data_IF_483351299697
#
_entry.id   IF_483351299697
#
_cell.length_a   1.000
_cell.length_b   1.000
_cell.length_c   1.000
_cell.angle_alpha   90.00
_cell.angle_beta   90.00
_cell.angle_gamma   90.00
#
_symmetry.space_group_name_H-M   'P 1'
#
loop_
_entity.id
_entity.type
_entity.pdbx_description
1 polymer ?
#
# COMPACT_ATOMS: atom_id res chain seq x y z
N UNK A 1 27.73 -15.75 10.48
CA UNK A 1 27.34 -17.86 10.31
C UNK A 1 25.86 -17.66 11.72
N UNK A 2 25.72 -17.11 12.61
CA UNK A 2 24.53 -17.13 13.56
C UNK A 2 23.77 -16.46 12.78
N UNK A 3 23.69 -15.62 12.08
CA UNK A 3 22.28 -14.87 11.28
C UNK A 3 21.78 -15.71 10.61
N UNK A 4 22.19 -16.63 9.87
CA UNK A 4 21.37 -17.34 8.68
C UNK A 4 21.10 -18.74 9.68
N UNK A 5 21.29 -19.18 10.58
CA UNK A 5 20.80 -20.14 11.63
C UNK A 5 19.20 -19.69 12.50
N UNK A 6 19.59 -18.39 13.04
CA UNK A 6 18.20 -17.30 13.57
C UNK A 6 17.02 -17.45 12.44
N UNK A 7 17.46 -16.91 11.17
CA UNK A 7 16.59 -16.37 10.13
C UNK A 7 15.72 -17.78 9.61
N UNK A 8 16.56 -19.15 9.66
CA UNK A 8 16.21 -20.28 9.44
C UNK A 8 15.04 -21.15 10.45
N UNK A 9 15.30 -20.82 11.88
CA UNK A 9 14.50 -21.11 12.96
C UNK A 9 13.11 -20.16 12.74
N UNK A 10 12.97 -18.88 12.48
CA UNK A 10 12.29 -17.77 12.21
C UNK A 10 11.19 -18.09 11.05
N UNK A 11 11.99 -18.81 10.20
CA UNK A 11 11.41 -19.61 9.10
C UNK A 11 10.37 -20.84 9.89
N UNK A 12 10.50 -21.22 10.18
CA UNK A 12 10.68 -22.81 10.70
C UNK A 12 9.33 -22.37 11.75
N UNK A 13 9.15 -21.71 12.88
CA UNK A 13 8.06 -21.01 13.81
C UNK A 13 7.13 -20.51 12.63
N UNK A 14 7.40 -19.93 11.85
CA UNK A 14 6.25 -18.93 11.14
C UNK A 14 5.71 -19.56 10.02
N UNK A 15 6.22 -20.92 9.38
CA UNK A 15 5.57 -22.40 8.93
C UNK A 15 4.38 -22.68 9.36
N UNK A 16 5.52 -23.14 10.78
CA UNK A 16 4.62 -23.99 11.52
C UNK A 16 3.17 -23.26 12.29
N UNK A 17 2.83 -22.12 12.15
CA UNK A 17 2.30 -21.19 12.82
C UNK A 17 1.06 -20.99 11.85
N UNK A 18 1.41 -20.61 10.43
CA UNK A 18 0.89 -20.90 9.54
C UNK A 18 0.01 -22.05 8.91
N UNK A 19 0.51 -22.99 9.33
CA UNK A 19 -0.25 -24.42 9.18
C UNK A 19 -1.29 -24.75 10.08
N UNK A 20 -0.98 -24.33 11.59
CA UNK A 20 -1.98 -24.45 12.35
C UNK A 20 -3.13 -23.40 12.23
N UNK A 21 -2.87 -22.49 11.42
CA UNK A 21 -4.10 -21.55 11.64
C UNK A 21 -4.89 -21.90 10.28
N UNK A 22 -4.32 -22.89 9.13
CA UNK A 22 -4.98 -23.50 7.89
C UNK A 22 -5.50 -24.41 8.52
N UNK A 23 -5.35 -25.39 9.40
CA UNK A 23 -5.76 -26.49 10.44
C UNK A 23 -7.30 -26.25 11.21
N UNK A 24 -7.09 -25.13 11.59
CA UNK A 24 -8.24 -24.24 12.46
C UNK A 24 -9.23 -23.71 11.76
N UNK A 25 -8.59 -23.07 10.34
CA UNK A 25 -9.93 -22.47 9.44
C UNK A 25 -10.47 -24.12 8.77
N UNK A 26 -9.75 -25.42 7.97
CA UNK A 26 -10.10 -26.35 7.79
C UNK A 26 -11.45 -27.09 9.12
N UNK A 27 -11.07 -26.62 10.08
CA UNK A 27 -11.65 -27.18 11.48
C UNK A 27 -13.24 -26.63 11.26
N UNK A 28 -13.20 -25.37 10.43
CA UNK A 28 -14.62 -24.73 10.51
C UNK A 28 -14.41 -23.36 11.09
N UNK A 29 -13.01 -22.79 11.84
CA UNK A 29 -13.25 -21.46 12.57
C UNK A 29 -12.48 -20.14 11.14
N UNK A 30 -14.22 -19.06 11.10
CA UNK A 30 -14.14 -18.61 10.29
C UNK A 30 -12.51 -17.46 10.43
N UNK A 31 -12.05 -17.55 8.82
CA UNK A 31 -10.84 -16.45 8.85
C UNK A 31 -10.61 -14.95 10.09
N UNK A 32 -11.72 -14.08 9.53
CA UNK A 32 -12.46 -13.30 10.71
C UNK A 32 -12.09 -13.69 11.77
N UNK A 33 -12.03 -14.75 12.61
CA UNK A 33 -12.45 -14.91 13.59
C UNK A 33 -10.88 -14.84 14.13
N UNK A 34 -9.77 -15.43 13.69
CA UNK A 34 -8.37 -14.77 14.05
C UNK A 34 -7.51 -14.01 13.56
N UNK A 35 -6.76 -13.27 14.65
CA UNK A 35 -5.97 -12.27 14.79
C UNK A 35 -4.59 -12.67 14.85
N UNK A 36 -3.79 -12.65 14.12
CA UNK A 36 -2.59 -12.75 14.29
C UNK A 36 -1.84 -11.73 14.80
N UNK A 37 -0.75 -11.62 15.77
CA UNK A 37 0.04 -10.59 16.61
C UNK A 37 1.32 -10.74 16.67
N UNK A 38 2.02 -9.56 16.39
CA UNK A 38 3.52 -9.64 16.58
C UNK A 38 3.90 -8.40 17.63
N UNK A 39 4.82 -8.45 17.94
CA UNK A 39 5.67 -6.82 19.00
C UNK A 39 6.49 -6.02 17.83
N UNK A 40 7.08 -6.58 16.28
CA UNK A 40 7.08 -5.89 15.26
C UNK A 40 6.44 -6.38 13.83
N UNK A 41 6.22 -5.53 12.94
CA UNK A 41 5.82 -5.35 11.38
C UNK A 41 6.68 -6.71 10.57
N UNK A 42 8.10 -6.96 10.85
CA UNK A 42 8.61 -8.14 9.73
C UNK A 42 8.37 -9.45 10.12
N UNK A 43 8.03 -10.19 11.17
CA UNK A 43 7.75 -11.35 11.38
C UNK A 43 6.35 -11.49 10.74
N UNK A 44 4.79 -10.50 10.43
CA UNK A 44 3.85 -10.14 10.24
C UNK A 44 4.15 -10.42 8.90
N UNK A 45 4.99 -10.07 7.75
CA UNK A 45 5.11 -9.70 6.50
C UNK A 45 5.58 -11.73 6.31
N UNK A 46 6.38 -12.01 6.77
CA UNK A 46 7.01 -13.50 6.36
C UNK A 46 5.56 -14.76 6.83
N UNK A 47 4.56 -13.87 7.66
CA UNK A 47 3.57 -14.84 8.10
C UNK A 47 2.24 -14.77 6.38
N UNK A 48 2.46 -13.32 6.33
CA UNK A 48 1.26 -13.26 4.97
C UNK A 48 1.87 -13.61 4.10
N UNK A 49 3.17 -14.24 4.09
CA UNK A 49 3.58 -14.82 2.67
C UNK A 49 3.38 -16.07 2.86
N UNK A 50 3.23 -16.64 4.38
CA UNK A 50 3.43 -18.45 4.20
C UNK A 50 1.98 -18.73 4.16
N UNK A 51 1.16 -17.29 4.93
CA UNK A 51 -0.71 -17.92 4.37
C UNK A 51 -0.68 -17.85 3.39
N UNK A 52 -0.77 -16.72 2.52
CA UNK A 52 -0.44 -16.77 1.40
C UNK A 52 -0.91 -17.91 0.43
N UNK A 53 0.87 -17.94 0.34
CA UNK A 53 1.20 -19.67 -0.18
C UNK A 53 0.26 -20.75 0.03
N UNK A 54 -0.34 -20.81 1.49
CA UNK A 54 -1.43 -22.02 1.85
C UNK A 54 -2.81 -21.49 1.28
N UNK A 55 -2.88 -20.58 0.33
CA UNK A 55 -4.33 -19.96 -0.35
C UNK A 55 -5.25 -19.27 1.23
N UNK A 56 -4.53 -18.82 1.95
CA UNK A 56 -5.23 -18.48 3.31
C UNK A 56 -5.32 -16.79 2.95
N UNK A 57 -6.38 -16.42 2.74
CA UNK A 57 -7.19 -14.88 3.07
C UNK A 57 -6.28 -14.23 3.94
N UNK A 58 -5.82 -13.03 4.16
CA UNK A 58 -5.02 -12.36 5.05
C UNK A 58 -5.27 -10.94 4.34
N UNK A 59 -5.51 -10.13 5.74
CA UNK A 59 -5.46 -8.82 5.68
C UNK A 59 -4.59 -8.08 6.57
N UNK A 60 -3.49 -7.69 6.23
CA UNK A 60 -2.66 -6.52 7.04
C UNK A 60 -2.73 -5.08 7.04
N UNK A 61 -3.06 -4.89 8.43
CA UNK A 61 -3.03 -3.20 7.96
C UNK A 61 -2.02 -2.46 7.46
N UNK A 62 -1.84 -2.11 6.42
CA UNK A 62 -0.81 -1.29 5.78
C UNK A 62 -0.24 -0.11 6.47
N UNK A 63 -0.02 0.63 6.54
CA UNK A 63 0.75 2.27 7.19
C UNK A 63 0.41 2.80 6.19
N UNK A 64 0.70 2.56 4.90
CA UNK A 64 0.20 3.54 3.74
C UNK A 64 -1.35 3.61 3.31
N UNK A 65 -2.19 4.92 4.16
CA UNK A 65 -3.18 4.81 3.81
C UNK A 65 -4.03 4.83 2.22
N UNK A 66 -4.73 4.83 1.76
CA UNK A 66 -4.81 4.43 0.11
C UNK A 66 -4.93 6.29 -0.31
N UNK A 67 -5.12 7.05 -0.02
CA UNK A 67 -5.16 8.84 0.06
C UNK A 67 -3.65 8.78 -0.34
N UNK A 68 -2.94 8.45 0.62
CA UNK A 68 -1.55 8.86 0.25
C UNK A 68 -0.55 8.30 -0.78
N UNK A 69 -1.17 7.14 -1.37
CA UNK A 69 -0.26 6.28 -2.83
C UNK A 69 -0.29 7.73 -3.85
N UNK A 70 0.84 7.59 -4.39
CA UNK A 70 1.23 9.02 -5.21
C UNK A 70 0.04 9.05 -6.65
N UNK A 71 -0.31 7.92 -7.24
CA UNK A 71 -1.30 8.02 -8.10
C UNK A 71 -2.63 8.30 -7.63
N UNK A 72 -3.24 8.00 -6.80
CA UNK A 72 -4.75 8.41 -5.82
C UNK A 72 -4.35 10.03 -5.79
N UNK A 73 -3.50 10.67 -5.03
CA UNK A 73 -3.06 12.35 -5.03
C UNK A 73 -3.29 12.55 -6.37
N UNK A 74 -2.56 12.36 -7.48
CA UNK A 74 -2.77 12.93 -8.75
C UNK A 74 -3.79 13.07 -8.85
N UNK A 75 -4.97 12.01 -9.07
CA UNK A 75 -6.36 12.40 -9.30
C UNK A 75 -7.41 13.14 -8.40
N UNK A 76 -6.76 13.21 -6.94
CA UNK A 76 -7.32 14.14 -6.18
C UNK A 76 -7.27 15.66 -6.51
N UNK A 77 -6.18 15.33 -6.70
CA UNK A 77 -5.42 17.13 -7.10
C UNK A 77 -6.44 17.67 -8.48
N UNK A 78 -6.60 16.47 -9.78
CA UNK A 78 -7.77 17.07 -10.74
C UNK A 78 -8.59 16.87 -10.29
N UNK A 79 -9.42 16.25 -9.06
CA UNK A 79 -10.75 16.40 -8.95
C UNK A 79 -10.83 18.31 -8.38
N UNK A 80 -9.88 18.17 -7.33
CA UNK A 80 -9.38 19.73 -6.64
C UNK A 80 -9.52 21.05 -7.45
N UNK A 81 -8.99 20.58 -9.00
CA UNK A 81 -8.63 21.89 -9.74
C UNK A 81 -9.88 21.98 -10.54
N UNK A 82 -10.94 20.78 -10.61
CA UNK A 82 -11.93 20.74 -11.45
C UNK A 82 -13.02 21.56 -10.81
N UNK A 83 -13.14 20.99 -9.51
CA UNK A 83 -14.16 21.84 -8.10
C UNK A 83 -14.13 23.11 -8.19
N UNK A 84 -12.74 24.05 -7.83
CA UNK A 84 -11.99 24.75 -7.53
C UNK A 84 -10.83 25.32 -8.37
N UNK A 85 -11.26 25.85 -9.68
CA UNK A 85 -10.64 26.86 -10.88
C UNK A 85 -9.59 27.77 -10.30
N UNK A 86 -9.32 27.97 -8.89
CA UNK A 86 -8.60 28.94 -7.98
C UNK A 86 -7.03 28.14 -7.41
N UNK A 87 -7.57 26.57 -7.33
CA UNK A 87 -6.43 26.27 -6.74
C UNK A 87 -5.14 25.26 -7.49
N UNK A 88 -4.48 26.59 -8.03
CA UNK A 88 -3.07 26.48 -8.94
C UNK A 88 -2.46 25.76 -9.07
N UNK A 89 -2.26 25.32 -7.34
CA UNK A 89 -1.32 23.73 -6.88
C UNK A 89 -1.48 22.55 -7.41
N UNK A 90 -3.43 22.42 -6.87
CA UNK A 90 -3.82 20.93 -7.33
C UNK A 90 -3.90 20.97 -9.16
N UNK A 91 -4.32 22.14 -9.55
CA UNK A 91 -4.00 22.36 -11.11
C UNK A 91 -2.49 22.09 -11.87
N UNK A 92 -1.69 22.21 -10.99
CA UNK A 92 0.04 22.36 -11.91
C UNK A 92 -0.01 20.87 -11.62
N UNK A 93 0.02 19.73 -10.27
CA UNK A 93 0.01 18.96 -10.07
C UNK A 93 -0.58 17.76 -11.29
N UNK A 94 -2.00 18.61 -10.99
CA UNK A 94 -2.71 17.08 -12.07
C UNK A 94 -2.06 17.40 -13.73
N UNK A 95 -2.28 18.62 -13.90
CA UNK A 95 -1.35 18.78 -15.32
C UNK A 95 -0.04 17.78 -15.40
N UNK A 96 0.91 18.29 -14.59
CA UNK A 96 2.18 17.32 -14.19
C UNK A 96 2.53 16.23 -14.51
N UNK A 97 1.51 15.07 -13.48
CA UNK A 97 0.91 14.20 -13.50
C UNK A 97 0.75 13.24 -14.65
N UNK A 98 0.56 11.93 -14.43
CA UNK A 98 1.21 11.00 -15.72
C UNK A 98 -0.46 11.35 -16.35
N UNK A 99 -1.50 11.65 -15.92
CA UNK A 99 -3.13 12.05 -16.47
C UNK A 99 -2.74 13.04 -17.47
N UNK A 100 -1.94 13.69 -17.83
CA UNK A 100 -2.02 14.65 -18.55
C UNK A 100 -0.49 14.93 -19.18
N UNK A 101 0.39 14.65 -18.30
CA UNK A 101 1.73 14.49 -19.10
C UNK A 101 2.65 16.15 -19.49
N UNK A 102 1.93 17.00 -18.71
CA UNK A 102 2.56 18.23 -19.02
C UNK A 102 3.90 18.02 -18.61
N UNK A 103 5.16 18.98 -19.80
CA UNK A 103 6.48 19.62 -19.17
C UNK A 103 6.45 20.62 -18.33
N UNK A 104 7.46 21.05 -17.22
CA UNK A 104 7.81 22.06 -16.42
C UNK A 104 7.68 22.96 -16.87
N UNK A 105 8.41 23.05 -18.31
CA UNK A 105 8.26 24.32 -19.44
C UNK A 105 6.98 24.99 -19.58
N UNK A 106 6.27 23.76 -20.30
CA UNK A 106 4.51 24.21 -20.51
C UNK A 106 3.73 24.52 -19.63
N UNK A 107 4.00 24.46 -18.49
CA UNK A 107 3.36 25.11 -17.14
C UNK A 107 3.56 26.07 -17.02
N UNK A 108 5.14 27.02 -16.81
CA UNK A 108 5.44 27.66 -16.94
C UNK A 108 4.71 29.08 -18.34
N UNK A 109 4.66 28.52 -19.11
CA UNK A 109 4.13 29.08 -20.46
C UNK A 109 2.39 29.49 -20.18
N UNK A 110 1.76 28.34 -19.37
CA UNK A 110 0.24 28.52 -19.47
C UNK A 110 0.43 29.59 -18.38
N UNK A 111 1.22 29.23 -17.44
CA UNK A 111 1.15 30.65 -16.00
C UNK A 111 1.74 32.11 -16.26
N UNK A 112 1.57 32.39 -17.66
CA UNK A 112 2.25 33.49 -18.32
C UNK A 112 1.05 33.95 -18.92
N UNK A 113 0.15 32.80 -19.72
CA UNK A 113 -0.61 33.45 -20.31
C UNK A 113 -1.86 33.40 -19.49
N UNK A 114 -2.04 33.04 -18.54
CA UNK A 114 -3.41 32.76 -17.55
C UNK A 114 -3.08 34.13 -16.82
N UNK A 115 -2.01 34.77 -17.04
CA UNK A 115 -1.73 36.43 -16.08
C UNK A 115 -1.98 37.68 -17.31
N UNK A 116 -1.85 37.18 -18.13
CA UNK A 116 -1.88 38.26 -19.64
C UNK A 116 -3.55 38.58 -20.07
#
# INVERSE_FOLDING_TARGET
>A
PRVEAEETLRAQEVAQAARWVQAQIEAGVSPGEILVMARRNEPLAAMQDALRALGVATEMPEKAALPDAPVVQDVIALVDALVSPAHDLSLARALRSPIVGASDAELVELALLARA
#
